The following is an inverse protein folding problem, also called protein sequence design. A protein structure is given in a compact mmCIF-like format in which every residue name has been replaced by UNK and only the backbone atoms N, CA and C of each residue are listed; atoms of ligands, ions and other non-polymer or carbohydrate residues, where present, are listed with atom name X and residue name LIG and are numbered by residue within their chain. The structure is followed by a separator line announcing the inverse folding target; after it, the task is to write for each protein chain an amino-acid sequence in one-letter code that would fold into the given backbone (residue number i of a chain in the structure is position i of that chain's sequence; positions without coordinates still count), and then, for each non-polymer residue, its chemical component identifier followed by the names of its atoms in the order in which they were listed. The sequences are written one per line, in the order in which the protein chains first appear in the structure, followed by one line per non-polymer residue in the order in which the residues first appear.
data_IF_867123561645
#
_entry.id   IF_867123561645
#
_cell.length_a   1.000
_cell.length_b   1.000
_cell.length_c   1.000
_cell.angle_alpha   90.00
_cell.angle_beta   90.00
_cell.angle_gamma   90.00
#
_symmetry.space_group_name_H-M   'P 1'
#
loop_
_entity.id
_entity.type
_entity.pdbx_description
1 polymer ?
#
# COMPACT_ATOMS: atom_id res chain seq x y z
N UNK A 1 -4.88 6.59 -5.15
CA UNK A 1 -4.20 4.95 -5.44
C UNK A 1 -4.65 4.63 -6.51
N UNK A 2 -3.88 3.68 -7.37
CA UNK A 2 -3.10 2.61 -8.39
C UNK A 2 -3.24 1.34 -7.85
N UNK A 3 -4.34 0.63 -8.65
CA UNK A 3 -3.75 -1.03 -8.90
C UNK A 3 -2.90 -0.99 -9.55
N UNK A 4 -1.58 -1.49 -9.88
CA UNK A 4 -0.64 -1.71 -11.32
C UNK A 4 -0.88 -3.35 -11.13
N UNK A 5 -0.64 -3.79 -12.42
CA UNK A 5 -0.49 -4.83 -13.14
C UNK A 5 0.53 -4.88 -14.17
N UNK A 6 1.48 -6.22 -14.47
CA UNK A 6 1.66 -6.16 -15.74
C UNK A 6 2.51 -7.52 -15.00
N UNK A 7 3.95 -7.79 -16.27
CA UNK A 7 4.91 -9.36 -16.55
C UNK A 7 6.29 -8.84 -16.30
N UNK A 8 7.01 -9.71 -16.56
CA UNK A 8 8.60 -9.29 -16.34
C UNK A 8 8.86 -8.64 -17.07
N UNK A 9 9.86 -7.72 -16.32
CA UNK A 9 10.41 -6.25 -17.63
C UNK A 9 9.65 -5.56 -18.13
N UNK A 10 8.28 -5.14 -17.91
CA UNK A 10 7.35 -4.17 -17.69
C UNK A 10 8.21 -2.89 -16.40
N UNK A 11 8.73 -1.63 -16.65
CA UNK A 11 9.14 -0.85 -15.26
C UNK A 11 8.72 0.01 -16.15
N UNK A 12 8.56 1.45 -14.69
CA UNK A 12 8.93 3.07 -14.90
C UNK A 12 10.36 3.38 -15.01
N UNK A 13 10.73 4.39 -15.96
CA UNK A 13 12.00 4.52 -16.05
C UNK A 13 12.71 5.76 -14.95
N UNK A 14 13.58 5.46 -14.46
CA UNK A 14 14.28 6.13 -12.83
C UNK A 14 14.04 7.84 -13.34
N UNK A 15 13.25 8.26 -11.79
CA UNK A 15 12.59 9.35 -11.64
C UNK A 15 12.66 9.57 -10.57
N UNK A 16 12.25 10.90 -9.90
CA UNK A 16 11.72 11.45 -8.54
C UNK A 16 10.50 12.33 -8.74
N UNK A 17 9.96 12.65 -7.44
CA UNK A 17 9.13 13.66 -7.68
C UNK A 17 9.51 14.51 -6.44
N UNK A 18 9.07 15.53 -6.88
CA UNK A 18 9.02 17.10 -5.23
C UNK A 18 8.28 16.77 -4.18
N UNK A 19 6.82 16.67 -4.78
CA UNK A 19 5.62 16.79 -3.42
C UNK A 19 4.92 15.42 -2.99
N UNK A 20 4.93 14.85 -4.05
CA UNK A 20 4.84 13.58 -3.78
C UNK A 20 5.50 12.48 -2.90
N UNK A 21 5.12 11.79 -2.04
CA UNK A 21 4.97 10.37 -1.80
C UNK A 21 4.69 9.25 -2.10
N UNK A 22 5.13 8.21 -2.32
CA UNK A 22 5.00 7.23 -3.77
C UNK A 22 4.91 5.91 -2.68
N UNK A 23 4.27 5.15 -2.78
CA UNK A 23 3.89 3.58 -1.85
C UNK A 23 3.81 2.83 -3.06
N UNK A 24 4.90 1.42 -2.57
CA UNK A 24 4.59 0.25 -3.26
C UNK A 24 4.44 -0.80 -2.42
N UNK A 25 3.27 -1.13 -2.61
CA UNK A 25 2.19 -2.96 -1.76
C UNK A 25 2.16 -3.50 -2.37
N UNK A 26 3.32 -4.54 -2.58
CA UNK A 26 2.73 -5.97 -3.66
C UNK A 26 1.73 -6.60 -3.00
N UNK A 27 0.86 -7.19 -3.84
CA UNK A 27 -0.70 -8.12 -3.75
C UNK A 27 -0.40 -9.26 -3.79
N UNK A 28 0.33 -9.33 -4.71
CA UNK A 28 0.80 -10.73 -5.90
C UNK A 28 2.06 -10.44 -6.54
N UNK A 29 2.75 -11.84 -6.98
CA UNK A 29 3.91 -11.82 -7.69
C UNK A 29 5.14 -11.46 -7.19
N UNK A 30 6.41 -10.03 -7.54
CA UNK A 30 7.07 -9.95 -7.10
C UNK A 30 7.69 -8.61 -8.38
N UNK A 31 7.46 -7.46 -7.41
CA UNK A 31 8.23 -6.05 -8.41
C UNK A 31 9.37 -5.55 -7.43
N UNK A 32 10.72 -5.30 -8.51
CA UNK A 32 11.65 -4.54 -8.09
C UNK A 32 11.39 -3.24 -7.80
N UNK A 33 11.89 -2.57 -6.75
CA UNK A 33 11.88 -0.95 -6.21
C UNK A 33 13.00 -0.74 -6.09
N UNK A 34 13.65 0.34 -6.89
CA UNK A 34 14.77 0.99 -6.39
C UNK A 34 14.66 2.21 -5.94
N UNK A 35 15.48 2.45 -4.93
CA UNK A 35 15.23 3.87 -3.98
C UNK A 35 16.67 4.23 -3.94
N UNK A 36 17.46 5.41 -4.36
CA UNK A 36 18.46 6.28 -3.50
C UNK A 36 19.32 5.08 -3.90
N UNK A 37 19.71 4.28 -4.90
CA UNK A 37 20.79 3.21 -5.20
C UNK A 37 20.36 1.95 -4.60
N UNK A 38 19.64 1.90 -3.59
CA UNK A 38 19.15 0.14 -3.29
C UNK A 38 17.82 -0.25 -4.03
N UNK A 39 18.42 -1.20 -4.34
CA UNK A 39 16.83 -2.34 -5.25
C UNK A 39 16.53 -3.25 -4.12
N UNK A 40 15.33 -3.85 -4.22
CA UNK A 40 14.53 -4.80 -3.57
C UNK A 40 13.58 -5.38 -4.35
N UNK A 41 13.68 -6.60 -4.40
CA UNK A 41 12.89 -7.42 -4.78
C UNK A 41 11.64 -7.79 -3.61
N UNK A 42 10.55 -7.16 -3.65
CA UNK A 42 8.92 -6.52 -2.86
C UNK A 42 8.26 -7.51 -3.12
N UNK A 43 8.17 -8.87 -2.26
CA UNK A 43 6.93 -10.31 -2.21
C UNK A 43 6.06 -9.24 -1.90
N UNK A 44 4.49 -9.89 -1.60
CA UNK A 44 3.31 -10.05 -1.00
C UNK A 44 3.66 -9.64 0.30
N UNK A 45 3.04 -8.18 0.54
CA UNK A 45 2.93 -8.02 2.05
C UNK A 45 4.30 -7.40 2.32
N UNK A 46 4.97 -7.24 1.61
CA UNK A 46 6.32 -5.90 1.59
C UNK A 46 5.74 -4.61 1.79
N UNK A 47 6.62 -4.16 1.87
CA UNK A 47 6.34 -2.37 1.55
C UNK A 47 7.84 -1.75 1.25
N UNK A 48 7.44 -0.62 0.63
CA UNK A 48 8.33 0.41 0.30
C UNK A 48 7.48 1.45 0.53
N UNK A 49 8.04 3.03 0.48
CA UNK A 49 7.45 4.40 1.00
C UNK A 49 9.08 4.87 -0.28
N UNK A 50 8.95 6.16 -0.97
CA UNK A 50 9.69 6.87 -1.64
C UNK A 50 9.08 8.30 -1.47
N UNK A 51 9.22 9.22 -0.23
CA UNK A 51 9.32 10.31 0.13
C UNK A 51 9.60 11.04 -1.23
N UNK A 52 9.27 12.31 -1.27
CA UNK A 52 9.95 13.35 -1.94
C UNK A 52 11.49 13.93 -1.92
N UNK A 53 11.98 13.76 -3.39
CA UNK A 53 13.40 14.17 -3.46
C UNK A 53 13.89 12.74 -3.65
N UNK A 54 13.01 11.31 -3.48
CA UNK A 54 13.75 10.32 -3.01
C UNK A 54 13.84 9.64 -5.00
N UNK A 55 15.13 9.19 -5.68
CA UNK A 55 15.24 9.09 -7.26
C UNK A 55 14.78 7.50 -6.93
N UNK A 56 14.08 7.30 -7.87
CA UNK A 56 13.30 5.82 -7.53
C UNK A 56 13.05 5.30 -8.91
N UNK A 57 12.24 3.93 -9.24
CA UNK A 57 12.16 3.40 -10.41
C UNK A 57 11.19 2.10 -9.81
N UNK A 58 10.75 0.86 -10.81
CA UNK A 58 10.32 -0.24 -10.05
C UNK A 58 10.38 -0.92 -11.49
N UNK A 59 10.48 -1.83 -11.43
CA UNK A 59 10.04 -3.26 -12.76
C UNK A 59 10.18 -4.56 -11.93
N UNK A 60 8.71 -5.00 -12.88
CA UNK A 60 8.08 -6.53 -12.84
C UNK A 60 9.28 -7.29 -12.61
N UNK A 61 9.35 -8.48 -11.82
CA UNK A 61 9.94 -9.38 -12.06
C UNK A 61 9.43 -11.03 -11.81
N UNK A 62 8.28 -11.21 -11.49
CA UNK A 62 7.44 -12.14 -11.98
C UNK A 62 6.25 -12.14 -12.84
N UNK A 63 5.75 -13.68 -13.62
CA UNK A 63 4.80 -13.42 -14.68
C UNK A 63 3.67 -12.91 -14.39
N UNK A 64 3.39 -12.59 -13.15
CA UNK A 64 2.30 -12.18 -12.66
C UNK A 64 2.52 -11.42 -11.82
N UNK A 65 2.43 -9.73 -11.50
CA UNK A 65 2.66 -8.79 -10.22
C UNK A 65 1.72 -8.38 -10.13
N UNK A 66 0.95 -7.83 -9.49
CA UNK A 66 0.12 -6.93 -9.03
C UNK A 66 1.02 -5.95 -7.83
N UNK A 67 0.55 -4.70 -7.63
CA UNK A 67 0.98 -3.93 -6.22
C UNK A 67 0.11 -3.02 -6.74
N UNK A 68 -0.13 -2.75 -5.19
CA UNK A 68 -1.21 -1.21 -4.97
C UNK A 68 0.07 -0.15 -4.95
N UNK A 69 -0.31 1.20 -5.25
CA UNK A 69 0.52 2.63 -5.08
C UNK A 69 -0.71 3.18 -4.23
N UNK A 70 0.25 4.04 -3.53
CA UNK A 70 -0.73 5.20 -2.60
C UNK A 70 0.10 6.04 -2.67
N UNK A 71 -0.14 7.56 -3.75
CA UNK A 71 0.86 8.35 -4.08
C UNK A 71 -0.29 9.33 -3.51
N UNK A 72 0.35 10.31 -2.61
CA UNK A 72 0.38 11.13 -1.81
C UNK A 72 0.80 12.98 -2.12
N UNK A 73 0.03 14.04 -2.03
CA UNK A 73 -1.17 14.32 -1.56
C UNK A 73 -2.35 12.97 -2.71
N UNK A 74 -3.54 13.63 -2.85
CA UNK A 74 -4.26 13.05 -4.17
C UNK A 74 -4.36 13.93 -5.23
N UNK A 75 -4.47 12.91 -6.35
CA UNK A 75 -4.62 13.90 -7.59
C UNK A 75 -3.26 13.21 -8.89
N UNK A 76 -2.49 12.78 -8.61
CA UNK A 76 -1.10 11.57 -9.46
C UNK A 76 -2.54 11.12 -10.23
N UNK A 77 -3.57 10.47 -10.33
CA UNK A 77 -3.78 9.92 -10.67
C UNK A 77 -4.54 10.33 -12.55
N UNK A 78 -4.28 11.72 -12.37
CA UNK A 78 -4.91 12.15 -13.82
C UNK A 78 -3.87 12.25 -14.69
N UNK A 79 -2.30 12.25 -14.39
CA UNK A 79 -1.30 11.98 -14.93
C UNK A 79 -1.80 10.41 -15.56
N UNK A 80 -1.61 9.59 -14.99
CA UNK A 80 -2.11 8.71 -15.69
C UNK A 80 -3.58 8.17 -17.04
N UNK A 81 -4.53 9.03 -16.48
CA UNK A 81 -5.14 9.61 -17.23
C UNK A 81 -4.86 10.50 -18.73
N UNK A 82 -4.12 10.65 -18.32
CA UNK A 82 -3.15 11.76 -19.75
C UNK A 82 -2.29 10.97 -20.56
N UNK A 83 -1.87 9.49 -20.09
CA UNK A 83 -0.68 8.94 -20.71
C UNK A 83 -0.63 7.12 -20.99
N UNK A 84 -2.46 6.83 -20.25
CA UNK A 84 -2.46 5.65 -21.04
C UNK A 84 -4.15 5.48 -21.70
N UNK A 85 -4.26 4.26 -22.49
CA UNK A 85 -5.17 3.99 -23.19
C UNK A 85 -5.97 3.44 -22.04
N UNK A 86 -7.59 3.94 -22.20
CA UNK A 86 -8.40 2.54 -21.55
C UNK A 86 -8.68 1.27 -21.74
N UNK A 87 -8.66 0.36 -20.52
CA UNK A 87 -8.47 -0.85 -20.91
C UNK A 87 -10.21 -1.28 -20.47
N UNK A 88 -11.04 -1.98 -21.61
CA UNK A 88 -11.97 -2.33 -21.53
C UNK A 88 -12.34 -4.21 -21.80
N UNK A 89 -11.34 -5.38 -21.59
CA UNK A 89 -11.85 -5.98 -21.64
C UNK A 89 -12.84 -7.23 -21.61
N UNK A 90 -13.37 -7.95 -22.73
CA UNK A 90 -14.54 -8.99 -22.57
C UNK A 90 -14.72 -9.46 -21.42
N UNK A 91 -13.34 -9.96 -20.84
CA UNK A 91 -13.69 -10.26 -19.61
C UNK A 91 -12.48 -10.29 -18.40
N UNK A 92 -12.88 -8.88 -18.57
CA UNK A 92 -12.28 -7.96 -17.18
C UNK A 92 -11.05 -8.98 -16.70
N UNK A 93 -10.07 -9.50 -17.48
CA UNK A 93 -9.04 -9.52 -17.06
C UNK A 93 -8.01 -7.92 -16.78
N UNK A 94 -7.12 -8.53 -15.84
CA UNK A 94 -5.96 -7.33 -15.14
C UNK A 94 -5.61 -6.71 -16.43
N UNK A 95 -4.60 -7.51 -16.93
CA UNK A 95 -3.86 -7.12 -18.25
C UNK A 95 -3.88 -8.25 -19.11
N UNK A 96 -3.64 -8.02 -20.06
CA UNK A 96 -2.61 -8.11 -21.20
C UNK A 96 -1.79 -8.99 -21.43
N UNK A 97 -1.59 -9.82 -20.78
CA UNK A 97 -0.39 -10.04 -21.01
C UNK A 97 1.00 -10.68 -22.64
N UNK A 98 -0.38 -11.50 -23.13
CA UNK A 98 0.01 -11.31 -24.94
C UNK A 98 0.13 -10.29 -25.34
N UNK A 99 -0.59 -9.29 -25.27
CA UNK A 99 -0.72 -7.68 -26.51
C UNK A 99 0.54 -6.94 -25.71
N UNK A 100 1.58 -7.35 -26.69
CA UNK A 100 3.08 -6.26 -26.55
C UNK A 100 2.85 -4.91 -26.02
N UNK A 101 2.48 -4.45 -25.04
CA UNK A 101 2.10 -2.67 -24.48
C UNK A 101 3.30 -2.58 -24.77
N UNK A 102 3.64 -1.14 -25.32
CA UNK A 102 4.90 -1.01 -25.40
C UNK A 102 4.63 0.65 -24.54
N UNK A 103 5.65 0.92 -23.55
CA UNK A 103 5.32 1.75 -22.50
C UNK A 103 5.25 3.45 -23.43
N UNK A 104 4.31 3.52 -22.82
CA UNK A 104 3.82 5.22 -23.64
C UNK A 104 5.17 6.36 -23.72
N UNK A 105 5.77 6.19 -24.76
CA UNK A 105 7.01 7.11 -24.32
C UNK A 105 6.85 8.40 -24.78
N UNK A 106 5.76 8.64 -25.84
CA UNK A 106 5.64 10.25 -26.23
C UNK A 106 5.24 10.71 -25.24
N UNK A 107 3.68 10.19 -24.97
CA UNK A 107 2.54 10.83 -23.87
C UNK A 107 3.64 10.88 -23.11
N UNK A 108 3.69 9.90 -22.23
CA UNK A 108 4.97 10.39 -21.15
C UNK A 108 5.84 11.22 -20.97
N UNK A 109 6.97 11.50 -22.25
CA UNK A 109 7.46 12.71 -22.20
C UNK A 109 6.84 13.86 -22.24
N UNK A 110 5.66 13.75 -22.76
CA UNK A 110 5.13 15.14 -22.61
C UNK A 110 3.98 15.86 -21.34
N UNK A 111 4.38 14.87 -20.74
CA UNK A 111 3.15 15.11 -19.54
C UNK A 111 4.04 14.84 -18.16
N UNK A 112 5.15 14.26 -17.87
CA UNK A 112 5.94 14.00 -17.30
C UNK A 112 6.56 15.01 -16.04
N UNK A 113 6.89 16.20 -16.59
CA UNK A 113 6.98 17.12 -16.08
C UNK A 113 6.50 18.13 -15.39
N UNK A 114 4.65 18.07 -15.96
CA UNK A 114 3.48 18.54 -15.68
C UNK A 114 3.48 18.23 -14.17
N UNK A 115 3.24 16.80 -14.32
CA UNK A 115 2.75 15.90 -13.40
C UNK A 115 4.11 15.49 -12.23
N UNK A 116 5.23 16.22 -11.89
CA UNK A 116 6.41 16.26 -11.14
C UNK A 116 7.01 14.99 -11.09
N UNK A 117 7.02 14.78 -12.33
CA UNK A 117 7.79 13.21 -13.01
C UNK A 117 9.40 13.90 -13.51
N UNK A 118 10.14 13.72 -12.43
CA UNK A 118 11.82 14.30 -13.10
C UNK A 118 12.69 13.35 -13.40
N UNK A 119 12.91 13.37 -14.85
CA UNK A 119 13.74 12.31 -14.88
C UNK A 119 15.50 12.89 -14.47
N UNK A 120 15.51 10.97 -14.01
CA UNK A 120 17.34 10.56 -13.71
C UNK A 120 18.41 11.07 -14.45
N UNK A 121 19.80 11.17 -14.79
CA UNK A 121 20.45 10.42 -15.62
C UNK A 121 20.91 9.08 -15.51
N UNK A 122 20.06 8.42 -15.68
CA UNK A 122 20.17 6.75 -15.30
C UNK A 122 19.15 6.35 -16.37
N UNK A 123 19.52 5.02 -16.41
CA UNK A 123 18.45 3.53 -17.68
C UNK A 123 18.09 3.02 -16.30
N UNK A 124 17.15 2.29 -16.57
CA UNK A 124 16.61 0.66 -16.19
C UNK A 124 17.85 -0.23 -16.06
N UNK A 125 18.46 -0.49 -16.85
CA UNK A 125 19.41 -1.36 -17.05
C UNK A 125 20.78 -0.90 -15.93
N UNK A 126 20.80 0.04 -15.90
CA UNK A 126 21.71 0.45 -14.58
C UNK A 126 21.42 0.09 -13.15
N UNK A 127 20.20 -0.12 -12.82
CA UNK A 127 19.78 -0.77 -11.49
C UNK A 127 20.37 -1.78 -11.09
N UNK A 128 21.45 -2.35 -10.24
CA UNK A 128 21.87 -3.24 -10.49
C UNK A 128 20.83 -4.84 -9.67
N UNK A 129 21.62 -5.71 -9.14
CA UNK A 129 21.35 -6.50 -8.63
C UNK A 129 20.61 -6.79 -7.17
N UNK A 130 19.52 -7.14 -6.44
CA UNK A 130 19.23 -7.08 -4.81
C UNK A 130 19.96 -7.30 -4.34
N UNK A 131 19.91 -7.25 -3.10
CA UNK A 131 20.36 -7.73 -2.14
C UNK A 131 20.26 -9.16 -1.51
N UNK A 132 21.45 -10.06 -0.98
CA UNK A 132 20.67 -11.45 -0.85
C UNK A 132 19.91 -11.59 0.63
N UNK A 133 20.18 -10.37 1.50
CA UNK A 133 19.92 -10.51 3.14
C UNK A 133 18.36 -9.66 3.24
N UNK A 134 17.51 -9.88 2.13
CA UNK A 134 16.11 -9.09 2.32
C UNK A 134 15.23 -10.35 3.36
N UNK A 135 14.28 -9.90 4.01
CA UNK A 135 13.89 -10.48 5.03
C UNK A 135 14.46 -11.39 6.29
N UNK A 136 15.14 -10.95 5.97
CA UNK A 136 16.81 -11.86 7.27
C UNK A 136 16.82 -10.04 8.64
N UNK A 137 16.87 -9.38 7.98
CA UNK A 137 17.19 -8.10 8.84
C UNK A 137 15.65 -7.56 9.19
N UNK A 138 16.41 -7.12 10.59
CA UNK A 138 14.75 -6.18 11.02
C UNK A 138 14.76 -4.67 10.39
N UNK A 139 13.99 -4.88 9.69
CA UNK A 139 13.75 -3.61 9.26
C UNK A 139 12.27 -2.78 10.02
N UNK A 140 13.31 -1.38 10.47
CA UNK A 140 12.14 -0.42 10.82
C UNK A 140 12.26 0.73 10.64
N UNK A 141 10.88 1.64 11.12
CA UNK A 141 10.51 2.55 10.50
C UNK A 141 11.67 4.13 10.67
N UNK A 142 11.91 4.91 10.00
CA UNK A 142 12.63 5.59 9.96
C UNK A 142 12.00 6.87 10.92
N UNK A 143 13.08 7.95 11.93
CA UNK A 143 12.67 9.03 12.53
C UNK A 143 12.06 9.97 11.75
N UNK A 144 12.14 9.97 10.44
CA UNK A 144 11.81 11.16 9.26
C UNK A 144 10.74 10.93 8.36
N UNK A 145 10.45 11.86 7.44
CA UNK A 145 9.64 12.32 6.72
C UNK A 145 10.40 11.94 5.37
N UNK A 146 11.67 12.31 4.94
CA UNK A 146 12.44 12.00 4.11
C UNK A 146 13.27 10.71 3.77
N UNK A 147 13.61 9.97 4.54
CA UNK A 147 14.43 8.47 4.13
C UNK A 147 13.38 8.01 3.64
N UNK A 148 13.78 6.96 2.14
CA UNK A 148 13.09 6.14 1.44
C UNK A 148 13.55 4.82 2.60
N UNK A 149 12.24 3.81 2.36
CA UNK A 149 13.01 2.68 3.18
C UNK A 149 11.89 1.39 2.69
N UNK A 150 12.09 0.51 3.36
CA UNK A 150 11.46 -1.00 2.71
C UNK A 150 11.13 -1.47 4.23
N UNK A 151 10.30 -2.30 4.17
CA UNK A 151 9.71 -2.66 5.38
C UNK A 151 9.16 -4.56 4.46
N UNK A 152 9.81 -5.38 5.31
CA UNK A 152 9.40 -7.21 5.13
C UNK A 152 8.60 -7.13 5.61
N UNK A 153 7.29 -8.02 4.83
CA UNK A 153 6.32 -8.52 5.69
C UNK A 153 6.71 -9.33 6.46
N UNK A 154 5.68 -8.55 7.95
CA UNK A 154 5.80 -8.89 9.47
C UNK A 154 6.68 -8.24 10.16
N UNK A 155 7.78 -7.13 9.07
CA UNK A 155 8.41 -6.63 9.91
C UNK A 155 7.93 -5.55 10.26
N UNK A 156 8.88 -4.30 11.42
CA UNK A 156 8.20 -3.01 12.15
C UNK A 156 7.54 -3.49 13.29
N UNK A 157 6.78 -2.61 14.14
CA UNK A 157 6.28 -2.59 15.52
C UNK A 157 4.77 -3.08 14.99
N UNK A 158 3.98 -3.91 16.11
CA UNK A 158 2.83 -4.66 16.14
C UNK A 158 1.90 -4.09 17.44
N UNK A 159 0.70 -3.51 17.20
CA UNK A 159 0.26 -3.38 18.45
C UNK A 159 -1.26 -4.22 18.52
N UNK A 160 -1.39 -4.56 19.78
CA UNK A 160 -2.72 -5.35 20.03
C UNK A 160 -3.67 -4.96 20.00
N UNK A 161 -4.95 -4.80 19.52
CA UNK A 161 -6.27 -4.02 20.32
C UNK A 161 -7.43 -5.06 20.45
N UNK A 162 -7.42 -5.28 21.50
CA UNK A 162 -8.56 -6.57 22.11
C UNK A 162 -10.04 -5.99 21.68
N UNK A 163 -10.29 -4.60 21.94
CA UNK A 163 -11.34 -4.08 21.48
C UNK A 163 -12.18 -4.35 19.97
N UNK A 164 -11.01 -4.43 18.82
CA UNK A 164 -11.47 -5.02 17.77
C UNK A 164 -10.90 -6.51 17.45
N UNK A 165 -10.03 -6.65 18.36
CA UNK A 165 -9.59 -8.10 17.95
C UNK A 165 -8.60 -8.30 16.77
N UNK A 166 -7.78 -7.58 16.76
CA UNK A 166 -6.86 -6.92 15.99
C UNK A 166 -5.74 -6.57 16.31
N UNK A 167 -4.24 -7.14 15.19
CA UNK A 167 -3.03 -6.59 15.41
C UNK A 167 -3.00 -5.47 14.59
N UNK A 168 -2.47 -4.11 14.50
CA UNK A 168 -2.49 -3.70 13.74
C UNK A 168 -0.62 -2.99 13.20
N UNK A 169 -0.37 -3.43 12.32
CA UNK A 169 1.34 -3.13 11.83
C UNK A 169 1.27 -2.03 11.14
N UNK A 170 1.77 -1.02 11.54
CA UNK A 170 2.23 0.10 10.74
C UNK A 170 3.18 0.24 9.55
N UNK A 171 2.89 0.27 8.70
CA UNK A 171 3.69 0.27 7.28
C UNK A 171 4.44 1.84 7.26
N UNK A 172 3.26 2.78 7.38
CA UNK A 172 4.22 4.08 7.49
C UNK A 172 2.99 5.20 8.77
N UNK A 173 3.17 6.04 9.17
CA UNK A 173 3.00 7.10 9.77
C UNK A 173 3.22 7.99 9.69
N UNK A 174 2.41 9.15 10.21
CA UNK A 174 2.49 10.61 10.20
C UNK A 174 4.33 11.31 10.25
N UNK A 175 4.81 10.37 11.36
CA UNK A 175 6.14 10.53 11.24
C UNK A 175 6.83 10.49 10.21
N UNK A 176 6.51 9.38 9.04
CA UNK A 176 7.25 8.72 7.59
C UNK A 176 6.53 10.09 6.57
N UNK A 177 5.22 10.41 7.01
CA UNK A 177 4.43 10.97 5.95
C UNK A 177 4.41 12.23 5.93
N UNK A 178 5.10 13.21 6.63
CA UNK A 178 5.37 14.52 7.33
C UNK A 178 3.89 15.50 7.59
N UNK A 179 3.03 13.58 8.50
CA UNK A 179 1.51 14.20 9.07
C UNK A 179 0.54 13.73 7.56
N UNK A 180 0.89 13.76 6.74
CA UNK A 180 -0.29 13.61 5.37
C UNK A 180 -0.96 12.10 5.21
N UNK A 181 -0.49 10.83 5.62
CA UNK A 181 -1.64 10.14 5.44
C UNK A 181 -0.62 8.62 6.55
N UNK A 182 -1.42 7.77 6.91
CA UNK A 182 -1.01 6.46 7.70
C UNK A 182 -1.57 5.35 6.90
N UNK A 183 -0.20 4.12 6.85
CA UNK A 183 -0.98 3.04 6.30
C UNK A 183 -0.36 1.98 7.11
N UNK A 184 -1.32 1.03 7.33
CA UNK A 184 -1.20 -0.09 8.38
C UNK A 184 -1.59 -1.50 7.65
N UNK A 185 -0.70 -2.62 7.80
CA UNK A 185 -1.78 -3.71 7.55
C UNK A 185 -2.24 -4.57 8.64
N UNK A 186 -3.88 -4.96 8.59
CA UNK A 186 -4.61 -5.24 10.16
C UNK A 186 -4.82 -6.48 10.06
N UNK A 187 -4.45 -7.37 11.01
CA UNK A 187 -4.14 -8.68 10.95
C UNK A 187 -5.54 -9.54 11.99
N UNK A 188 -7.02 -9.73 11.96
CA UNK A 188 -8.06 -9.87 12.67
C UNK A 188 -8.50 -11.04 12.59
N UNK A 189 -8.88 -11.52 14.02
CA UNK A 189 -9.19 -12.83 14.73
C UNK A 189 -11.07 -12.85 14.02
N UNK A 190 -11.28 -13.98 14.36
CA UNK A 190 -12.54 -13.71 14.36
C UNK A 190 -13.19 -13.32 15.74
N UNK A 191 -14.18 -12.88 15.29
CA UNK A 191 -15.32 -11.65 16.41
C UNK A 191 -15.97 -12.52 17.44
N UNK A 192 -15.80 -12.60 18.95
CA UNK A 192 -16.54 -13.32 19.26
C UNK A 192 -17.92 -13.71 19.38
N UNK A 193 -18.39 -14.68 19.80
CA UNK A 193 -20.07 -14.67 19.63
C UNK A 193 -20.54 -13.43 20.34
N UNK A 194 -20.22 -12.83 21.66
CA UNK A 194 -20.65 -12.31 22.52
C UNK A 194 -20.16 -10.71 22.57
N UNK A 195 -19.00 -10.51 22.10
CA UNK A 195 -18.21 -9.25 21.81
C UNK A 195 -18.92 -7.97 21.25
N UNK A 196 -18.60 -6.90 22.47
CA UNK A 196 -19.32 -5.54 22.23
C UNK A 196 -18.27 -5.42 20.56
N UNK A 197 -18.69 -5.02 19.57
CA UNK A 197 -18.38 -4.28 18.47
C UNK A 197 -18.58 -2.91 18.71
N UNK A 198 -16.96 -2.24 18.53
CA UNK A 198 -16.66 -0.91 19.29
C UNK A 198 -16.74 -0.04 17.65
N UNK A 199 -17.31 0.77 17.70
CA UNK A 199 -17.32 1.95 16.91
C UNK A 199 -15.98 3.02 16.88
N UNK A 200 -15.84 3.33 15.48
CA UNK A 200 -14.51 3.81 15.17
C UNK A 200 -14.57 4.92 14.04
N UNK A 201 -14.64 6.51 14.47
CA UNK A 201 -15.37 7.65 13.91
C UNK A 201 -13.87 8.27 13.60
N UNK A 202 -13.24 8.50 12.57
CA UNK A 202 -12.02 9.25 12.41
C UNK A 202 -12.56 10.36 11.53
N UNK A 203 -11.26 11.47 11.96
CA UNK A 203 -11.84 13.13 11.25
C UNK A 203 -10.97 13.38 9.29
N UNK A 204 -10.44 11.65 9.33
CA UNK A 204 -10.14 11.99 8.19
C UNK A 204 -10.89 10.96 7.32
N UNK A 205 -10.73 10.84 6.05
CA UNK A 205 -10.96 9.68 4.45
C UNK A 205 -9.78 8.67 4.95
N UNK A 206 -10.51 7.07 4.45
CA UNK A 206 -10.02 6.22 4.96
C UNK A 206 -10.36 4.98 3.34
N UNK A 207 -9.35 4.53 3.57
CA UNK A 207 -9.33 3.49 2.44
C UNK A 207 -9.10 2.03 2.53
N UNK A 208 -9.50 1.35 2.64
CA UNK A 208 -9.12 -0.53 2.76
C UNK A 208 -9.41 -1.17 1.84
N UNK A 209 -8.57 -2.34 2.15
CA UNK A 209 -8.17 -3.39 0.53
C UNK A 209 -7.88 -4.21 1.17
N UNK A 210 -8.95 -5.48 0.86
CA UNK A 210 -9.22 -6.80 1.18
C UNK A 210 -7.65 -8.01 1.16
N UNK A 211 -6.71 -8.17 1.24
CA UNK A 211 -5.96 -9.03 0.88
C UNK A 211 -6.32 -10.70 1.36
N UNK A 212 -6.85 -10.52 2.61
CA UNK A 212 -7.22 -12.44 3.04
C UNK A 212 -8.13 -12.55 3.81
N UNK A 213 -9.16 -13.34 3.82
CA UNK A 213 -10.30 -13.57 4.81
C UNK A 213 -11.82 -13.19 4.29
N UNK A 214 -12.45 -13.20 4.93
CA UNK A 214 -13.47 -11.94 4.63
C UNK A 214 -13.78 -10.97 6.16
N UNK A 215 -13.48 -9.77 5.86
CA UNK A 215 -13.92 -8.76 6.75
C UNK A 215 -15.39 -7.78 6.68
N UNK A 216 -16.21 -7.89 7.63
CA UNK A 216 -17.41 -7.01 7.65
C UNK A 216 -17.18 -5.95 7.81
N UNK A 217 -17.51 -4.89 7.15
CA UNK A 217 -17.40 -3.60 7.69
C UNK A 217 -19.40 -3.34 7.92
N UNK A 218 -19.15 -2.11 9.25
CA UNK A 218 -20.51 -1.99 9.09
C UNK A 218 -20.49 -0.01 9.01
N UNK A 219 -20.73 0.76 8.32
CA UNK A 219 -20.62 2.24 7.90
C UNK A 219 -22.02 2.65 7.88
N UNK A 220 -22.17 3.62 9.06
CA UNK A 220 -23.54 4.47 8.94
C UNK A 220 -25.05 3.25 9.28
N UNK A 221 -24.81 2.40 9.57
CA UNK A 221 -25.79 1.19 9.17
C UNK A 221 -26.03 0.22 8.15
N UNK A 222 -24.81 0.46 7.19
CA UNK A 222 -24.87 -0.57 5.94
C UNK A 222 -23.80 -1.43 6.14
N UNK A 223 -23.62 -2.48 5.58
CA UNK A 223 -23.23 -3.44 6.08
C UNK A 223 -22.35 -4.14 4.66
N UNK A 224 -21.06 -3.86 4.36
CA UNK A 224 -20.53 -4.25 3.19
C UNK A 224 -19.26 -5.48 4.18
N UNK A 225 -19.46 -6.61 3.01
CA UNK A 225 -18.56 -8.04 3.21
C UNK A 225 -17.04 -7.49 2.56
N UNK A 226 -15.76 -7.72 2.77
CA UNK A 226 -14.72 -7.52 1.84
C UNK A 226 -14.12 -8.83 2.00
N UNK A 227 -13.66 -9.37 0.80
CA UNK A 227 -12.58 -10.27 0.26
C UNK A 227 -11.52 -9.58 -0.34
N UNK A 228 -10.48 -10.42 -0.43
CA UNK A 228 -9.07 -10.05 -1.27
C UNK A 228 -9.76 -9.76 -2.55
N UNK A 229 -9.11 -8.37 -2.96
CA UNK A 229 -8.80 -7.95 -3.95
C UNK A 229 -9.93 -6.68 -3.70
N UNK A 230 -11.55 -6.65 -2.84
CA UNK A 230 -12.02 -5.96 -2.50
C UNK A 230 -11.61 -4.74 -2.23
N UNK A 231 -12.27 -3.59 -2.23
CA UNK A 231 -11.71 -2.34 -1.25
C UNK A 231 -13.02 -1.20 -0.76
N UNK A 232 -13.13 -0.79 -0.02
CA UNK A 232 -13.68 0.18 1.07
C UNK A 232 -13.52 1.52 0.92
N UNK A 233 -13.80 2.84 0.44
CA UNK A 233 -13.17 4.23 0.83
C UNK A 233 -14.78 4.01 2.02
N UNK A 234 -14.05 4.61 2.86
CA UNK A 234 -14.96 5.53 4.15
C UNK A 234 -14.69 7.02 4.24
N UNK A 235 -16.00 7.74 4.00
CA UNK A 235 -15.72 9.77 4.51
C UNK A 235 -15.44 9.53 6.12
N UNK A 236 -14.97 10.92 5.83
CA UNK A 236 -14.29 11.32 7.14
C UNK A 236 -15.91 11.69 8.16
N UNK A 237 -15.63 11.50 9.32
CA UNK A 237 -16.92 11.34 10.24
C UNK A 237 -17.77 10.37 10.24
N UNK A 238 -17.39 9.44 9.16
CA UNK A 238 -18.13 8.35 9.58
C UNK A 238 -18.26 7.24 10.56
N UNK A 239 -19.10 6.65 11.48
CA UNK A 239 -19.04 5.53 12.09
C UNK A 239 -18.93 4.35 11.34
N UNK A 240 -17.65 3.61 12.01
CA UNK A 240 -17.27 2.05 11.30
C UNK A 240 -17.08 1.23 12.26
N UNK A 241 -17.84 0.18 12.13
CA UNK A 241 -17.49 -0.81 12.82
C UNK A 241 -17.02 -1.75 12.35
N UNK A 242 -16.56 -2.99 12.26
CA UNK A 242 -15.08 -4.01 12.20
C UNK A 242 -15.60 -5.25 12.90
N UNK A 243 -16.39 -6.51 12.19
CA UNK A 243 -16.28 -7.86 12.76
C UNK A 243 -15.73 -8.67 11.34
N UNK A 244 -15.20 -10.06 12.27
CA UNK A 244 -15.22 -10.92 11.39
C UNK A 244 -15.92 -12.64 11.65
N UNK A 245 -16.07 -13.44 10.18
CA UNK A 245 -16.72 -14.58 10.81
C UNK A 245 -15.77 -15.39 10.51
N UNK A 246 -14.52 -15.73 9.93
CA UNK A 246 -13.92 -16.24 9.87
C UNK A 246 -12.51 -16.21 10.72
N UNK A 247 -11.81 -17.22 10.53
CA UNK A 247 -10.83 -17.05 11.53
C UNK A 247 -9.40 -16.47 11.64
N UNK A 248 -8.87 -16.03 10.33
CA UNK A 248 -7.96 -14.81 10.07
C UNK A 248 -8.17 -14.07 9.01
N UNK A 249 -8.39 -12.78 9.29
CA UNK A 249 -8.18 -12.14 7.91
C UNK A 249 -7.31 -10.85 8.07
N UNK A 250 -6.56 -10.37 6.87
CA UNK A 250 -5.49 -9.58 6.65
C UNK A 250 -6.02 -8.29 5.63
N UNK A 251 -5.80 -7.14 5.93
CA UNK A 251 -6.66 -6.35 4.90
C UNK A 251 -5.61 -4.64 5.03
N UNK A 252 -5.16 -4.26 4.25
CA UNK A 252 -4.66 -2.42 4.21
C UNK A 252 -5.66 -1.99 5.09
N UNK A 253 -5.28 -1.09 6.01
CA UNK A 253 -5.60 0.54 6.11
C UNK A 253 -5.26 1.35 6.82
N UNK A 254 -5.57 2.32 5.35
CA UNK A 254 -4.92 3.96 4.85
C UNK A 254 -6.03 4.81 6.12
N UNK A 255 -5.50 6.18 5.95
CA UNK A 255 -5.90 7.04 5.83
C UNK A 255 -5.05 8.48 5.66
N UNK A 256 -5.66 9.71 5.49
CA UNK A 256 -5.23 10.68 4.75
C UNK A 256 -4.89 11.66 6.39
N UNK A 257 -4.67 11.17 7.30
CA UNK A 257 -3.75 11.85 8.55
C UNK A 257 -3.83 11.39 9.52
N UNK A 258 -3.46 11.59 10.61
CA UNK A 258 -3.20 10.47 11.69
C UNK A 258 -4.11 10.43 13.01
N UNK A 259 -5.28 10.59 12.67
CA UNK A 259 -7.17 10.24 12.75
C UNK A 259 -7.24 8.90 12.55
N UNK A 260 -7.06 7.88 11.53
CA UNK A 260 -7.55 7.41 10.98
C UNK A 260 -7.85 6.15 11.97
N UNK A 261 -8.84 4.90 11.98
CA UNK A 261 -9.01 4.03 13.15
C UNK A 261 -7.99 3.17 13.14
N UNK A 262 -6.97 2.85 12.10
CA UNK A 262 -5.57 2.41 12.86
C UNK A 262 -5.15 3.05 13.48
N UNK A 263 -4.91 4.03 13.37
CA UNK A 263 -4.16 5.12 14.56
C UNK A 263 -4.96 5.32 15.85
N UNK A 264 -6.12 4.88 15.89
CA UNK A 264 -6.89 5.12 17.04
C UNK A 264 -6.90 3.42 18.01
N UNK A 265 -6.88 2.58 17.18
CA UNK A 265 -6.35 1.01 17.21
C UNK A 265 -4.73 0.85 17.92
N UNK A 266 -4.46 1.68 17.22
CA UNK A 266 -2.44 1.46 17.73
C UNK A 266 -2.84 2.57 19.13
N UNK A 267 -3.21 3.49 19.26
CA UNK A 267 -3.77 4.14 20.51
C UNK A 267 -4.01 4.04 21.80
N UNK A 268 -5.19 3.01 21.38
CA UNK A 268 -5.44 2.02 22.24
C UNK A 268 -5.42 1.26 22.36
N UNK A 269 -4.46 0.16 21.95
CA UNK A 269 -4.20 -0.96 21.71
C UNK A 269 -2.79 -1.13 23.16
N UNK A 270 -1.90 -2.40 22.96
CA UNK A 270 -0.28 -2.46 23.49
C UNK A 270 0.41 -2.86 22.59
N UNK A 271 1.26 -2.43 22.84
CA UNK A 271 2.41 -2.60 21.95
C UNK A 271 2.63 -4.71 21.78
N UNK A 272 2.94 -5.32 20.82
CA UNK A 272 3.15 -6.91 20.54
C UNK A 272 3.81 -7.11 19.54
N UNK A 273 4.36 -8.27 20.31
CA UNK A 273 5.81 -8.74 19.57
C UNK A 273 5.65 -9.95 17.79
N UNK A 274 3.90 -9.79 17.86
CA UNK A 274 3.52 -10.60 16.53
C UNK A 274 2.87 -9.43 15.70
N UNK A 275 2.88 -10.34 14.51
CA UNK A 275 2.06 -9.76 13.33
C UNK A 275 0.37 -10.31 13.40
N UNK A 276 0.52 -11.53 14.05
CA UNK A 276 -0.91 -12.04 14.60
C UNK A 276 -1.48 -11.89 15.04
N UNK A 277 -3.04 -12.31 15.95
CA UNK A 277 -3.55 -11.69 16.87
C UNK A 277 -2.77 -12.90 17.69
N UNK A 278 -3.29 -12.90 19.00
CA UNK A 278 -3.23 -14.32 19.96
C UNK A 278 -4.12 -14.84 20.00
N UNK A 279 -3.75 -16.24 20.26
CA UNK A 279 -4.46 -17.93 20.29
C UNK A 279 -6.07 -16.80 21.22
#
# INVERSE_FOLDING_TARGET
MLLTNGKPNDAVPPHYHVHWHETFIPMTGTVRVWANGKPRDLGAGDFAIVPGYTNHSYQFVAQETEFLGLIQPAGFDEFFQNVSTPWSPAYNVPFPPDQGIAFPTATFAKYAKAFDINQVNMTQNEIGACDADWHDSNSTLPGNATTPYFLANGAGPHYWNEKSGAVISPLATTVQTNGNFTVSQVSMRKTAANATVPFWTSKEHQFIYGMRGEVTFGVEGEVVKLIAGDSLFIPAYMNVTIKSSVNYNKFLWCSGGGDGADSQMIKQGVSWAYSTPPA
#
